data_IF_003287480578
#
_entry.id   IF_003287480578
#
_cell.length_a   1.000
_cell.length_b   1.000
_cell.length_c   1.000
_cell.angle_alpha   90.00
_cell.angle_beta   90.00
_cell.angle_gamma   90.00
#
_symmetry.space_group_name_H-M   'P 1'
#
loop_
_entity.id
_entity.type
_entity.pdbx_description
1 polymer ?
#
# COMPACT_ATOMS: atom_id res chain seq x y z
N UNK A 1 27.27 -47.76 -72.42
CA UNK A 1 25.89 -47.25 -72.50
C UNK A 1 25.21 -47.73 -71.45
N UNK A 2 24.75 -49.15 -71.04
CA UNK A 2 23.58 -49.28 -70.33
C UNK A 2 23.87 -48.85 -68.79
N UNK A 3 25.15 -48.55 -68.32
CA UNK A 3 25.52 -48.08 -66.66
C UNK A 3 25.13 -46.42 -67.03
N UNK A 4 25.49 -45.87 -67.87
CA UNK A 4 24.52 -44.11 -67.62
C UNK A 4 23.39 -44.39 -67.63
N UNK A 5 22.67 -44.58 -68.57
CA UNK A 5 21.34 -44.73 -68.36
C UNK A 5 20.29 -45.52 -66.83
N UNK A 6 21.23 -46.57 -66.10
CA UNK A 6 20.49 -46.51 -65.31
C UNK A 6 20.94 -45.91 -63.56
N UNK A 7 22.04 -45.20 -63.57
CA UNK A 7 22.67 -44.11 -62.80
C UNK A 7 21.63 -42.86 -63.26
N UNK A 8 21.18 -42.32 -64.50
CA UNK A 8 20.16 -41.41 -64.87
C UNK A 8 18.95 -42.07 -64.30
N UNK A 9 18.32 -43.10 -64.02
CA UNK A 9 17.29 -43.42 -63.54
C UNK A 9 16.97 -43.19 -62.48
N UNK A 10 18.24 -43.79 -61.59
CA UNK A 10 18.28 -43.76 -59.70
C UNK A 10 17.80 -42.26 -59.59
N UNK A 11 19.67 -41.34 -60.52
CA UNK A 11 19.10 -40.14 -60.16
C UNK A 11 18.02 -38.52 -60.23
N UNK A 12 16.85 -39.42 -61.04
CA UNK A 12 15.83 -38.50 -61.51
C UNK A 12 14.66 -39.58 -60.50
N UNK A 13 14.77 -40.56 -60.00
CA UNK A 13 13.91 -40.76 -58.20
C UNK A 13 13.98 -40.29 -57.85
N UNK A 14 15.53 -40.12 -56.83
CA UNK A 14 16.13 -38.87 -56.27
C UNK A 14 15.48 -37.45 -56.43
N UNK A 15 15.66 -37.17 -57.35
CA UNK A 15 15.21 -35.85 -57.96
C UNK A 15 14.01 -35.75 -57.63
N UNK A 16 12.81 -36.62 -57.91
CA UNK A 16 11.46 -36.91 -57.74
C UNK A 16 11.12 -36.96 -56.45
N UNK A 17 11.40 -37.47 -55.54
CA UNK A 17 11.61 -37.62 -54.18
C UNK A 17 11.91 -36.53 -53.28
N UNK A 18 12.91 -35.72 -53.62
CA UNK A 18 13.61 -34.55 -53.21
C UNK A 18 12.39 -33.30 -53.30
N UNK A 19 11.98 -33.29 -54.84
CA UNK A 19 10.82 -32.59 -54.76
C UNK A 19 9.86 -32.93 -54.29
N UNK A 20 9.24 -33.91 -54.06
CA UNK A 20 7.98 -34.14 -53.33
C UNK A 20 8.15 -33.85 -51.51
N UNK A 21 9.50 -34.14 -51.38
CA UNK A 21 9.78 -33.86 -50.01
C UNK A 21 9.83 -32.37 -49.71
N UNK A 22 10.31 -31.68 -50.70
CA UNK A 22 10.81 -29.88 -50.55
C UNK A 22 9.22 -29.52 -50.68
N UNK A 23 8.14 -30.21 -51.44
CA UNK A 23 6.82 -29.56 -51.53
C UNK A 23 5.83 -29.55 -50.29
N UNK A 24 6.14 -30.83 -49.48
CA UNK A 24 5.24 -31.47 -48.56
C UNK A 24 6.04 -30.09 -47.45
N UNK A 25 7.13 -29.70 -46.92
CA UNK A 25 8.10 -29.29 -46.48
C UNK A 25 7.39 -27.60 -46.74
N UNK A 26 7.04 -27.38 -48.01
CA UNK A 26 6.42 -25.96 -48.05
C UNK A 26 4.98 -25.86 -48.12
N UNK A 27 4.26 -26.53 -47.81
CA UNK A 27 2.91 -26.66 -47.05
C UNK A 27 2.84 -27.17 -45.88
N UNK A 28 3.61 -27.53 -44.81
CA UNK A 28 3.76 -27.34 -43.85
C UNK A 28 4.18 -26.30 -42.52
N UNK A 29 5.15 -25.38 -43.90
CA UNK A 29 5.55 -24.33 -43.64
C UNK A 29 4.59 -22.50 -43.95
N UNK A 30 3.47 -22.81 -44.56
CA UNK A 30 2.70 -22.39 -44.45
C UNK A 30 1.93 -22.50 -43.89
N UNK A 31 1.08 -23.69 -43.32
CA UNK A 31 0.39 -23.57 -42.29
C UNK A 31 1.00 -23.49 -41.01
N UNK A 32 2.27 -23.14 -40.29
CA UNK A 32 3.00 -22.96 -39.29
C UNK A 32 2.56 -21.16 -39.58
N UNK A 33 2.73 -20.64 -40.75
CA UNK A 33 2.86 -19.12 -40.86
C UNK A 33 1.54 -18.85 -40.42
N UNK A 34 0.35 -19.43 -40.76
CA UNK A 34 -0.94 -19.19 -40.49
C UNK A 34 -1.35 -18.87 -38.78
N UNK A 35 -0.57 -20.35 -38.61
CA UNK A 35 -0.80 -20.42 -36.95
C UNK A 35 -0.27 -19.23 -35.95
N UNK A 36 1.27 -18.80 -36.84
CA UNK A 36 1.76 -17.33 -36.10
C UNK A 36 1.16 -16.30 -36.23
N UNK A 37 0.72 -16.21 -37.57
CA UNK A 37 0.02 -15.00 -37.35
C UNK A 37 -1.66 -14.87 -36.78
N UNK A 38 -1.91 -15.87 -36.60
CA UNK A 38 -3.85 -15.97 -35.72
C UNK A 38 -2.98 -15.60 -34.32
N UNK A 39 -1.57 -15.86 -33.93
CA UNK A 39 -0.83 -15.96 -32.68
C UNK A 39 -0.83 -14.47 -32.33
N UNK A 40 -0.07 -13.80 -33.12
CA UNK A 40 0.29 -12.82 -33.46
C UNK A 40 -0.57 -11.69 -32.90
N UNK A 41 -2.20 -11.65 -34.15
CA UNK A 41 -3.17 -11.04 -33.78
C UNK A 41 -3.72 -11.48 -32.23
N UNK A 42 -3.99 -12.38 -31.79
CA UNK A 42 -4.08 -13.09 -30.49
C UNK A 42 -3.16 -12.11 -29.71
N UNK A 43 -1.91 -11.80 -29.58
CA UNK A 43 -1.38 -11.26 -28.78
C UNK A 43 -1.39 -9.22 -28.86
N UNK A 44 -1.63 -8.99 -30.34
CA UNK A 44 -1.90 -7.56 -30.24
C UNK A 44 -3.13 -7.23 -29.93
N UNK A 45 -4.68 -8.29 -29.70
CA UNK A 45 -6.11 -7.95 -29.25
C UNK A 45 -5.84 -7.90 -27.76
N UNK A 46 -4.95 -8.35 -27.13
CA UNK A 46 -4.56 -8.57 -25.60
C UNK A 46 -3.75 -7.34 -24.82
N UNK A 47 -2.68 -6.90 -25.77
CA UNK A 47 -2.24 -5.55 -25.65
C UNK A 47 -2.72 -4.16 -26.02
N UNK A 48 -3.91 -4.58 -26.70
CA UNK A 48 -4.81 -3.37 -26.98
C UNK A 48 -5.97 -3.77 -25.83
N UNK A 49 -6.36 -4.65 -25.18
CA UNK A 49 -7.08 -4.90 -23.86
C UNK A 49 -6.59 -4.27 -22.80
N UNK A 50 -5.52 -4.41 -22.64
CA UNK A 50 -4.34 -4.30 -21.32
C UNK A 50 -4.08 -2.58 -21.15
N UNK A 51 -3.75 -2.12 -22.29
CA UNK A 51 -3.61 -0.59 -22.51
C UNK A 51 -5.26 0.25 -22.50
N UNK A 52 -5.92 -0.48 -22.87
CA UNK A 52 -7.65 -0.29 -22.07
C UNK A 52 -7.92 0.14 -20.89
N UNK A 53 -7.81 -1.10 -20.12
CA UNK A 53 -7.49 -1.27 -18.61
C UNK A 53 -7.03 -0.31 -18.15
N UNK A 54 -5.33 -0.30 -18.26
CA UNK A 54 -4.60 0.44 -17.42
C UNK A 54 -5.37 1.97 -18.02
N UNK A 55 -6.09 2.76 -18.64
CA UNK A 55 -6.41 4.01 -19.18
C UNK A 55 -7.83 4.03 -18.36
N UNK A 56 -8.48 2.85 -18.03
CA UNK A 56 -9.81 2.73 -17.23
C UNK A 56 -9.54 2.68 -15.86
N UNK A 57 -8.24 2.60 -15.71
CA UNK A 57 -7.68 2.71 -13.58
C UNK A 57 -7.48 4.11 -13.93
N UNK A 58 -6.90 4.93 -14.86
CA UNK A 58 -6.05 6.30 -14.65
C UNK A 58 -7.25 7.05 -14.17
N UNK A 59 -8.50 6.71 -15.00
CA UNK A 59 -9.95 7.89 -14.73
C UNK A 59 -10.63 7.50 -13.86
N UNK A 60 -10.57 6.19 -13.34
CA UNK A 60 -11.16 5.77 -12.04
C UNK A 60 -10.13 6.71 -10.72
N UNK A 61 -8.81 6.48 -10.50
CA UNK A 61 -7.81 7.32 -9.57
C UNK A 61 -8.46 9.04 -9.76
N UNK A 62 -8.12 9.55 -10.79
CA UNK A 62 -8.91 11.00 -11.29
C UNK A 62 -10.04 11.07 -10.68
N UNK A 63 -11.19 10.37 -11.03
CA UNK A 63 -12.29 10.88 -10.25
C UNK A 63 -12.09 10.56 -8.96
N UNK A 64 -11.60 9.74 -8.18
CA UNK A 64 -11.38 9.50 -6.85
C UNK A 64 -10.09 10.56 -6.01
N UNK A 65 -9.42 10.96 -6.64
CA UNK A 65 -8.68 12.42 -6.19
C UNK A 65 -9.92 13.96 -6.34
N UNK A 66 -10.72 13.50 -7.03
CA UNK A 66 -12.00 14.71 -7.03
C UNK A 66 -13.04 14.80 -5.88
N UNK A 67 -13.36 13.48 -5.72
CA UNK A 67 -14.43 13.32 -4.66
C UNK A 67 -13.38 13.33 -3.39
N UNK A 68 -11.93 12.94 -3.27
CA UNK A 68 -11.82 13.14 -2.27
C UNK A 68 -11.40 14.61 -1.59
N UNK A 69 -11.09 15.24 -2.66
CA UNK A 69 -10.73 17.10 -2.79
C UNK A 69 -12.46 17.55 -2.51
N UNK A 70 -13.48 17.13 -3.30
CA UNK A 70 -14.69 17.22 -2.48
C UNK A 70 -15.12 17.12 -0.80
N UNK A 71 -14.76 15.59 -0.41
CA UNK A 71 -15.05 15.45 0.97
C UNK A 71 -14.23 16.47 1.32
N UNK A 72 -12.91 16.36 1.41
CA UNK A 72 -12.09 17.52 1.96
C UNK A 72 -12.73 18.91 2.31
N UNK A 73 -12.67 19.48 1.45
CA UNK A 73 -13.65 20.80 1.01
C UNK A 73 -15.21 20.98 2.26
N UNK A 74 -15.81 20.11 2.00
CA UNK A 74 -17.42 19.78 2.86
C UNK A 74 -16.72 19.62 4.18
N UNK A 75 -15.72 18.61 4.42
CA UNK A 75 -15.44 19.06 5.73
C UNK A 75 -14.69 20.20 6.28
N UNK A 76 -13.91 20.51 6.00
CA UNK A 76 -13.66 22.24 6.03
C UNK A 76 -14.85 23.61 6.29
N UNK A 77 -15.94 23.15 5.52
CA UNK A 77 -16.80 24.08 5.88
C UNK A 77 -17.89 23.84 7.12
N UNK A 78 -17.81 22.49 7.70
CA UNK A 78 -18.76 22.39 8.48
C UNK A 78 -17.88 22.31 9.87
N UNK A 79 -16.24 21.73 10.23
CA UNK A 79 -15.96 22.27 10.86
C UNK A 79 -14.90 23.53 10.65
N UNK A 80 -15.39 24.46 11.29
CA UNK A 80 -14.47 25.99 10.81
C UNK A 80 -12.84 25.82 11.44
N UNK A 81 -11.90 25.71 10.60
CA UNK A 81 -10.59 25.62 11.13
C UNK A 81 -10.09 25.91 12.07
N UNK A 82 -9.58 25.41 13.38
CA UNK A 82 -9.27 25.11 14.26
C UNK A 82 -8.18 26.20 14.02
N UNK A 83 -8.37 27.71 13.96
CA UNK A 83 -6.83 28.61 14.07
C UNK A 83 -5.60 28.33 15.23
N UNK A 84 -5.21 27.32 14.74
CA UNK A 84 -4.11 26.62 15.42
C UNK A 84 -2.79 27.76 15.24
N UNK A 85 -3.28 28.61 16.50
CA UNK A 85 -2.69 29.84 16.65
C UNK A 85 -2.91 29.78 18.82
N UNK A 86 -3.87 29.11 19.16
CA UNK A 86 -4.26 29.21 20.34
C UNK A 86 -4.71 27.68 21.15
N UNK A 87 -3.94 26.51 20.44
CA UNK A 87 -3.93 25.91 21.59
C UNK A 87 -2.96 25.37 22.15
N UNK A 88 -2.16 26.61 23.04
CA UNK A 88 -1.91 26.22 24.30
C UNK A 88 -3.04 26.66 25.55
N UNK A 89 -3.97 26.55 24.85
CA UNK A 89 -5.50 26.54 25.91
C UNK A 89 -5.19 24.69 26.81
N UNK A 90 -4.77 24.84 28.02
CA UNK A 90 -4.58 23.25 28.94
C UNK A 90 -6.27 22.78 28.40
N UNK A 91 -6.51 21.86 28.11
CA UNK A 91 -7.47 21.23 27.49
C UNK A 91 -8.19 20.50 29.00
N UNK A 92 -9.10 21.09 29.89
CA UNK A 92 -9.42 20.38 30.89
C UNK A 92 -10.91 19.31 30.43
N UNK A 93 -10.36 18.29 30.87
CA UNK A 93 -11.28 16.82 30.26
C UNK A 93 -11.63 16.35 31.87
N UNK A 94 -13.07 15.80 31.99
CA UNK A 94 -13.76 14.93 32.84
C UNK A 94 -13.11 13.28 32.04
N UNK A 95 -12.74 12.89 33.63
CA UNK A 95 -12.74 11.36 33.39
C UNK A 95 -13.55 10.28 33.18
N UNK A 96 -14.75 10.94 33.39
CA UNK A 96 -15.81 9.49 33.22
C UNK A 96 -16.26 10.11 31.86
N UNK A 97 -15.85 11.21 30.99
CA UNK A 97 -16.29 11.04 29.68
C UNK A 97 -15.16 10.38 28.84
N UNK A 98 -13.62 9.92 29.18
CA UNK A 98 -12.93 9.43 27.86
C UNK A 98 -13.12 8.15 29.26
N UNK A 99 -13.83 6.93 28.85
CA UNK A 99 -13.34 5.24 29.37
C UNK A 99 -11.67 5.10 28.95
N UNK A 100 -11.59 5.47 27.83
CA UNK A 100 -9.82 4.98 27.25
C UNK A 100 -9.05 5.44 27.97
N UNK A 101 -8.74 6.29 28.80
CA UNK A 101 -8.50 6.65 29.96
C UNK A 101 -7.07 5.52 31.08
N UNK A 102 -8.29 4.93 31.24
CA UNK A 102 -8.12 3.19 32.08
C UNK A 102 -7.17 2.67 31.43
N UNK A 103 -7.04 2.24 30.24
CA UNK A 103 -6.11 2.05 29.48
C UNK A 103 -4.79 2.16 30.05
N UNK A 104 -3.81 1.03 29.88
CA UNK A 104 -2.60 1.16 29.59
C UNK A 104 -1.49 1.38 28.91
N UNK A 105 -0.71 1.75 29.28
CA UNK A 105 0.28 2.45 27.81
C UNK A 105 0.70 1.32 26.87
N UNK A 106 0.41 -0.42 27.43
CA UNK A 106 0.96 -1.49 26.63
C UNK A 106 -0.30 -1.66 25.61
N UNK A 107 -1.84 -0.89 25.56
CA UNK A 107 -2.69 -0.89 24.86
C UNK A 107 -2.54 0.12 23.91
N UNK A 108 -1.36 0.99 23.79
CA UNK A 108 -1.86 2.19 22.59
C UNK A 108 -0.97 1.46 21.66
N UNK A 109 -0.50 0.22 21.66
CA UNK A 109 0.31 -1.09 20.52
C UNK A 109 1.77 0.10 20.23
N UNK A 110 2.11 0.64 21.01
CA UNK A 110 3.84 1.59 21.06
C UNK A 110 4.74 0.09 20.12
N UNK A 111 5.67 0.88 19.93
CA UNK A 111 6.82 0.27 19.94
C UNK A 111 7.38 -0.64 21.49
N UNK A 112 8.12 -1.12 21.31
CA UNK A 112 8.69 -1.63 22.99
C UNK A 112 9.93 -0.78 23.69
N UNK A 113 10.28 0.36 22.77
CA UNK A 113 10.96 1.27 23.06
C UNK A 113 9.88 2.67 23.87
N UNK A 114 9.47 3.33 23.40
CA UNK A 114 8.71 3.95 24.05
C UNK A 114 7.69 3.33 25.13
N UNK A 115 7.03 2.51 25.06
CA UNK A 115 6.48 1.56 25.95
C UNK A 115 7.58 1.29 27.72
N UNK A 116 8.70 0.97 26.89
CA UNK A 116 9.14 0.63 27.84
C UNK A 116 10.13 1.91 28.61
N UNK A 117 10.34 2.85 28.01
CA UNK A 117 10.70 4.39 28.93
C UNK A 117 9.39 4.83 29.78
N UNK A 118 8.10 5.11 29.23
CA UNK A 118 7.40 5.12 29.64
C UNK A 118 6.82 4.29 31.20
N UNK A 119 6.98 3.19 31.27
CA UNK A 119 6.94 1.91 32.11
C UNK A 119 8.35 2.60 32.88
N UNK A 120 9.24 2.76 32.89
CA UNK A 120 10.41 3.29 33.85
C UNK A 120 10.38 4.67 34.18
N UNK A 121 9.09 5.67 33.30
CA UNK A 121 8.87 6.68 33.93
C UNK A 121 7.52 6.38 35.16
N UNK A 122 7.11 5.00 35.80
CA UNK A 122 6.06 4.72 36.03
C UNK A 122 4.72 5.66 35.65
N UNK A 123 4.59 5.54 34.45
CA UNK A 123 3.64 5.97 33.49
C UNK A 123 2.74 4.69 33.16
N UNK A 124 2.05 4.10 33.61
CA UNK A 124 1.18 2.70 33.22
C UNK A 124 -0.30 2.98 32.33
N UNK A 125 -0.73 4.03 32.43
CA UNK A 125 -2.09 4.54 32.16
C UNK A 125 -2.04 5.31 31.23
N UNK A 126 -3.19 5.34 30.18
CA UNK A 126 -3.35 6.66 28.97
C UNK A 126 -3.75 7.89 30.20
N UNK A 127 -4.36 8.17 31.27
CA UNK A 127 -4.88 9.00 31.96
C UNK A 127 -3.58 9.52 32.43
N UNK A 128 -2.59 9.42 32.89
CA UNK A 128 -1.41 9.69 33.40
C UNK A 128 -0.51 10.57 32.49
N UNK A 129 -0.41 9.76 30.71
CA UNK A 129 0.37 10.18 30.07
C UNK A 129 -0.04 11.50 29.11
N UNK A 130 -1.44 11.38 29.07
CA UNK A 130 -2.16 12.71 28.70
C UNK A 130 -2.03 13.63 29.29
N UNK A 131 -1.84 13.96 30.82
CA UNK A 131 -1.13 15.02 31.63
C UNK A 131 -0.57 15.40 31.39
N UNK A 132 0.91 14.68 30.68
CA UNK A 132 2.25 15.53 31.07
C UNK A 132 2.30 15.96 29.27
N UNK A 133 3.03 17.13 29.14
CA UNK A 133 3.52 18.05 28.30
C UNK A 133 4.71 17.25 26.89
N UNK A 134 4.73 17.54 26.09
CA UNK A 134 5.68 17.08 25.04
C UNK A 134 7.10 17.45 25.64
N UNK A 135 7.15 18.53 26.29
CA UNK A 135 8.39 18.83 27.25
C UNK A 135 8.55 17.98 28.19
N UNK A 136 7.70 17.61 28.75
CA UNK A 136 8.00 16.52 29.91
C UNK A 136 8.28 15.00 29.67
N UNK A 137 7.74 15.18 28.74
CA UNK A 137 7.88 13.78 28.08
C UNK A 137 9.59 13.12 27.41
N UNK A 138 9.78 14.40 27.00
CA UNK A 138 11.26 14.56 26.33
C UNK A 138 12.22 14.44 27.53
N UNK A 139 11.79 14.89 28.50
CA UNK A 139 12.35 14.77 29.74
C UNK A 139 12.86 13.33 30.34
N UNK A 140 11.75 12.44 30.14
CA UNK A 140 12.11 10.39 30.35
C UNK A 140 13.71 10.16 30.11
N UNK A 141 14.11 9.73 30.61
CA UNK A 141 15.47 8.99 29.92
C UNK A 141 15.08 7.68 29.23
N UNK A 142 15.75 8.18 28.19
CA UNK A 142 15.92 7.43 26.64
C UNK A 142 15.00 7.64 26.03
N UNK A 143 13.97 8.69 26.45
CA UNK A 143 12.64 9.20 25.46
C UNK A 143 13.48 10.19 24.30
N UNK A 144 13.25 9.65 23.21
CA UNK A 144 14.07 10.49 21.66
C UNK A 144 12.39 11.07 21.35
N UNK A 145 13.41 11.90 19.97
CA UNK A 145 12.09 12.65 19.07
C UNK A 145 11.33 11.48 18.48
N UNK A 146 11.82 10.54 18.27
CA UNK A 146 11.24 9.47 17.39
C UNK A 146 10.03 8.73 18.39
N UNK A 147 10.26 8.39 19.75
CA UNK A 147 9.21 7.90 20.74
C UNK A 147 8.14 8.92 20.65
N UNK A 148 8.80 10.02 20.75
CA UNK A 148 7.54 11.16 21.41
C UNK A 148 6.65 11.54 19.66
N UNK A 149 7.04 10.91 18.68
CA UNK A 149 6.19 11.19 17.34
C UNK A 149 5.63 10.07 17.56
N UNK A 150 6.07 8.54 18.09
CA UNK A 150 5.36 7.57 17.69
C UNK A 150 4.06 7.37 18.72
N UNK A 151 4.38 8.21 20.00
CA UNK A 151 3.37 8.32 21.02
C UNK A 151 2.19 9.74 21.13
N UNK A 152 2.84 10.40 20.15
CA UNK A 152 1.37 11.69 20.04
C UNK A 152 0.56 10.65 18.48
N UNK A 153 1.39 10.03 17.80
CA UNK A 153 0.40 9.56 16.57
C UNK A 153 -0.60 8.57 17.29
N UNK A 154 0.04 7.79 18.13
CA UNK A 154 -0.88 6.55 18.77
C UNK A 154 -2.08 7.11 20.10
N UNK A 155 -1.48 8.23 20.47
CA UNK A 155 -2.44 9.20 21.55
C UNK A 155 -3.94 9.85 20.45
N UNK A 156 -3.06 10.51 18.91
CA UNK A 156 -3.99 11.64 18.47
C UNK A 156 -5.13 10.19 17.48
N UNK A 157 -4.81 9.15 17.23
CA UNK A 157 -5.82 7.56 17.03
C UNK A 157 -6.85 7.68 17.94
N UNK A 158 -6.79 7.71 19.21
CA UNK A 158 -7.72 7.92 19.99
C UNK A 158 -8.40 9.01 20.43
N UNK A 159 -8.08 10.42 19.48
CA UNK A 159 -8.60 11.36 19.77
C UNK A 159 -8.12 12.09 21.85
N UNK A 160 -6.32 11.70 21.70
CA UNK A 160 -5.75 12.54 23.12
C UNK A 160 -4.72 13.27 22.34
N UNK A 161 -4.06 13.85 23.17
CA UNK A 161 -3.24 14.55 22.99
C UNK A 161 -2.70 15.00 24.38
N UNK A 162 -1.24 15.20 24.10
CA UNK A 162 -0.47 15.54 25.56
C UNK A 162 -1.08 16.67 26.08
N UNK A 163 -0.38 17.06 27.49
CA UNK A 163 -0.73 18.34 28.01
C UNK A 163 -2.10 18.69 28.62
N UNK A 164 -3.23 17.49 28.67
CA UNK A 164 -4.84 17.73 28.89
C UNK A 164 -4.51 17.57 30.29
N UNK A 165 -5.61 18.37 31.06
CA UNK A 165 -5.70 18.36 32.44
C UNK A 165 -7.12 17.31 32.83
N UNK A 166 -6.78 16.46 33.42
CA UNK A 166 -7.89 14.95 33.36
C UNK A 166 -8.25 15.35 35.11
N UNK A 167 -9.77 16.00 34.75
CA UNK A 167 -10.13 16.06 36.61
C UNK A 167 -11.37 15.04 36.68
N UNK A 168 -11.07 14.48 38.06
CA UNK A 168 -11.17 12.98 38.81
C UNK A 168 -11.29 11.87 38.40
N UNK A 169 -9.54 12.20 37.46
CA UNK A 169 -9.06 11.22 37.08
C UNK A 169 -8.49 9.92 38.90
N UNK A 170 -8.54 9.05 38.46
CA UNK A 170 -8.15 7.51 39.61
C UNK A 170 -7.51 6.74 38.97
N UNK A 171 -5.97 6.63 38.86
CA UNK A 171 -5.96 5.49 38.34
C UNK A 171 -6.60 3.86 38.82
N UNK A 172 -7.25 3.15 37.99
CA UNK A 172 -7.24 1.87 38.26
C UNK A 172 -6.58 1.12 39.62
N UNK A 173 -6.33 0.52 40.78
CA UNK A 173 -5.51 0.10 41.37
C UNK A 173 -5.34 -1.47 40.64
N UNK A 174 -3.56 -1.61 40.48
CA UNK A 174 -3.13 -2.85 40.07
C UNK A 174 -4.08 -4.10 41.10
#
# INVERSE_FOLDING_TARGET
MAGISHELSKLADELSKIESQTNAAHVRLGGAKTKLNSAQLHLDTMQAAFQSAEKQLADVNDRKAALLKQVTDLVKAEIPPVRDDSISAMRIVNAAEFPVLTLTVSDLELNVRPENCLKGASIYYLGDLVQLTEAEVLEIPNFGPKCLQETLEALSFRGLTLGMKVTGWSPPQP
#
